data_IF_591143679253
#
_entry.id   IF_591143679253
#
_cell.length_a   1.000
_cell.length_b   1.000
_cell.length_c   1.000
_cell.angle_alpha   90.00
_cell.angle_beta   90.00
_cell.angle_gamma   90.00
#
_symmetry.space_group_name_H-M   'P 1'
#
loop_
_entity.id
_entity.type
_entity.pdbx_description
1 polymer ?
#
# COMPACT_ATOMS: atom_id res chain seq x y z
N UNK A 1 -0.49 -20.15 -21.95
CA UNK A 1 -1.59 -19.93 -20.96
C UNK A 1 -1.57 -20.94 -19.38
N UNK A 2 -0.69 -21.21 -18.72
CA UNK A 2 -0.07 -21.88 -17.93
C UNK A 2 -0.20 -20.91 -16.32
N UNK A 3 -1.44 -20.72 -16.17
CA UNK A 3 -1.63 -20.21 -14.52
C UNK A 3 -1.10 -21.51 -13.86
N UNK A 4 0.31 -21.44 -12.85
CA UNK A 4 0.43 -22.31 -11.63
C UNK A 4 -0.51 -22.54 -10.91
N UNK A 5 -1.25 -23.63 -10.56
CA UNK A 5 -1.94 -24.13 -9.33
C UNK A 5 -1.76 -23.18 -8.25
N UNK A 6 -2.77 -22.46 -8.14
CA UNK A 6 -2.70 -21.31 -6.62
C UNK A 6 -2.29 -20.04 -6.54
N UNK A 7 -2.25 -19.43 -7.90
CA UNK A 7 -2.14 -17.85 -7.97
C UNK A 7 -3.39 -17.21 -7.67
N UNK A 8 -3.30 -16.39 -6.94
CA UNK A 8 -4.56 -15.41 -6.44
C UNK A 8 -4.19 -14.16 -6.90
N UNK A 9 -5.36 -12.99 -7.64
CA UNK A 9 -4.94 -11.57 -8.00
C UNK A 9 -5.86 -10.94 -7.01
N UNK A 10 -5.22 -10.30 -6.78
CA UNK A 10 -6.36 -8.97 -6.08
C UNK A 10 -6.40 -7.95 -6.46
N UNK A 11 -7.39 -7.32 -6.93
CA UNK A 11 -8.14 -6.04 -7.45
C UNK A 11 -8.69 -5.36 -6.24
N UNK A 12 -8.42 -4.67 -5.78
CA UNK A 12 -9.47 -3.51 -4.73
C UNK A 12 -9.24 -1.94 -5.01
N UNK A 13 -9.99 -1.35 -4.42
CA UNK A 13 -9.70 0.32 -4.23
C UNK A 13 -9.53 0.77 -2.88
N UNK A 14 -8.50 1.51 -2.69
CA UNK A 14 -8.42 2.12 -1.54
C UNK A 14 -8.89 3.58 -1.25
N UNK A 15 -9.66 4.07 -0.15
CA UNK A 15 -9.92 5.02 0.22
C UNK A 15 -9.53 5.15 1.76
N UNK A 16 -8.30 6.37 1.95
CA UNK A 16 -7.96 6.33 3.13
C UNK A 16 -7.85 8.39 3.46
N UNK A 17 -8.17 8.57 4.73
CA UNK A 17 -7.62 10.30 5.01
C UNK A 17 -6.28 9.77 6.37
N UNK A 18 -5.04 10.63 6.02
CA UNK A 18 -4.02 10.59 6.66
C UNK A 18 -4.20 11.54 7.22
N UNK A 19 -3.81 11.77 8.63
CA UNK A 19 -3.59 13.05 9.52
C UNK A 19 -1.80 13.15 9.75
N UNK A 20 -1.20 14.44 10.04
CA UNK A 20 0.29 14.68 10.12
C UNK A 20 0.32 16.09 10.44
N UNK A 21 1.32 16.21 11.10
CA UNK A 21 1.52 17.77 11.88
C UNK A 21 2.44 18.12 10.04
N UNK A 22 2.11 19.44 9.46
CA UNK A 22 2.72 19.95 8.87
C UNK A 22 4.04 20.47 9.11
N UNK A 23 4.97 20.32 8.24
CA UNK A 23 6.27 20.15 8.16
C UNK A 23 6.67 21.53 7.91
N UNK A 24 5.72 22.44 8.06
CA UNK A 24 6.15 23.98 7.34
C UNK A 24 5.76 24.75 8.44
N UNK A 25 4.41 24.57 8.96
CA UNK A 25 3.69 25.30 10.08
C UNK A 25 3.47 24.40 11.32
N UNK A 26 3.49 23.00 11.37
CA UNK A 26 3.07 22.42 12.94
C UNK A 26 1.68 22.29 13.38
N UNK A 27 1.15 22.72 12.01
CA UNK A 27 -0.94 22.18 12.49
C UNK A 27 -1.15 20.99 11.37
N UNK A 28 -2.36 20.57 11.82
CA UNK A 28 -2.91 19.24 11.28
C UNK A 28 -2.86 19.65 10.33
N UNK A 29 -2.52 18.64 9.10
CA UNK A 29 -2.26 18.33 7.76
C UNK A 29 -3.02 16.93 7.72
N UNK A 30 -4.25 17.04 6.53
CA UNK A 30 -5.01 15.95 5.99
C UNK A 30 -4.79 15.76 4.55
N UNK A 31 -3.84 14.62 4.33
CA UNK A 31 -4.12 13.89 2.95
C UNK A 31 -4.66 12.78 2.70
N UNK A 32 -5.67 12.94 1.88
CA UNK A 32 -6.34 11.92 1.14
C UNK A 32 -5.39 10.95 0.19
N UNK A 33 -5.88 9.88 0.34
CA UNK A 33 -5.52 8.42 -0.65
C UNK A 33 -6.42 7.69 -1.03
N UNK A 34 -6.91 8.26 -2.28
CA UNK A 34 -8.07 7.49 -3.06
C UNK A 34 -7.34 6.37 -4.19
N UNK A 35 -6.95 5.76 -4.41
CA UNK A 35 -6.25 4.85 -5.49
C UNK A 35 -6.36 2.91 -5.48
N UNK A 36 -6.63 3.03 -6.70
CA UNK A 36 -6.99 1.41 -7.13
C UNK A 36 -5.11 0.82 -6.84
N UNK A 37 -5.32 -0.46 -6.22
CA UNK A 37 -4.43 -1.56 -5.91
C UNK A 37 -4.08 -2.66 -6.47
N UNK A 38 -3.21 -3.71 -7.08
CA UNK A 38 -3.40 -4.75 -7.70
C UNK A 38 -2.19 -5.82 -7.00
N UNK A 39 -2.67 -6.72 -6.26
CA UNK A 39 -1.40 -7.69 -5.97
C UNK A 39 -1.17 -9.12 -6.64
N UNK A 40 -0.10 -9.46 -6.77
CA UNK A 40 -0.42 -10.98 -7.18
C UNK A 40 0.53 -11.47 -6.32
N UNK A 41 -0.49 -12.80 -6.03
CA UNK A 41 0.29 -13.63 -4.76
C UNK A 41 0.42 -15.25 -5.29
N UNK A 42 1.34 -16.34 -5.26
CA UNK A 42 1.21 -17.37 -4.58
C UNK A 42 1.99 -18.57 -3.80
N UNK A 43 1.18 -19.49 -3.46
CA UNK A 43 1.68 -20.12 -2.57
C UNK A 43 3.03 -20.38 -2.50
N UNK A 44 3.91 -20.61 -1.39
CA UNK A 44 5.08 -20.79 -0.46
C UNK A 44 5.44 -21.90 -1.45
N UNK A 45 6.77 -22.58 -1.91
CA UNK A 45 7.02 -23.87 -2.09
C UNK A 45 7.58 -24.21 -1.28
N UNK A 46 7.99 -25.90 -1.25
CA UNK A 46 8.85 -26.54 -0.35
C UNK A 46 10.44 -25.73 -1.07
N UNK A 47 11.29 -25.24 -0.02
CA UNK A 47 12.79 -24.57 -0.14
C UNK A 47 12.50 -23.03 -0.21
N UNK A 48 11.42 -22.60 0.13
CA UNK A 48 11.49 -20.90 -0.02
C UNK A 48 12.32 -20.58 1.21
N UNK A 49 13.11 -20.07 0.93
CA UNK A 49 14.37 -19.02 1.51
C UNK A 49 16.04 -19.90 1.32
N UNK A 50 16.14 -20.60 0.57
CA UNK A 50 17.28 -20.83 -0.22
C UNK A 50 17.97 -19.87 -1.17
N UNK A 51 19.39 -19.38 -1.42
CA UNK A 51 19.67 -18.38 -2.33
C UNK A 51 19.15 -18.61 -3.76
N UNK A 52 18.13 -18.93 -4.10
CA UNK A 52 17.66 -18.90 -5.73
C UNK A 52 17.58 -17.23 -5.73
N UNK A 53 17.96 -17.26 -7.41
CA UNK A 53 17.86 -16.22 -8.15
C UNK A 53 16.17 -15.83 -8.64
N UNK A 54 15.73 -14.68 -7.90
CA UNK A 54 14.57 -14.22 -8.26
C UNK A 54 15.07 -13.31 -9.10
N UNK A 55 13.87 -13.59 -10.43
CA UNK A 55 13.61 -12.38 -11.47
C UNK A 55 13.16 -11.13 -10.96
N UNK A 56 13.11 -10.22 -12.21
CA UNK A 56 12.35 -9.16 -11.62
C UNK A 56 10.62 -8.93 -11.49
N UNK A 57 10.27 -10.02 -12.11
CA UNK A 57 8.60 -10.48 -11.96
C UNK A 57 8.50 -10.52 -11.15
N UNK A 58 9.12 -11.61 -9.98
CA UNK A 58 8.79 -12.42 -8.48
C UNK A 58 9.01 -11.62 -7.86
N UNK A 59 9.64 -10.06 -8.16
CA UNK A 59 10.08 -8.72 -6.64
C UNK A 59 9.27 -8.13 -6.43
N UNK A 60 7.74 -8.62 -7.61
CA UNK A 60 6.31 -7.18 -6.90
C UNK A 60 5.39 -8.63 -6.67
N UNK A 61 5.80 -10.46 -6.65
CA UNK A 61 4.99 -11.20 -5.71
C UNK A 61 5.06 -10.82 -4.70
N UNK A 62 3.75 -11.46 -4.00
CA UNK A 62 3.88 -11.38 -2.83
C UNK A 62 3.43 -13.28 -2.19
N UNK A 63 3.68 -13.93 -1.08
CA UNK A 63 3.48 -15.25 -0.88
C UNK A 63 2.49 -15.32 0.22
N UNK A 64 1.83 -16.38 0.15
CA UNK A 64 0.74 -16.89 1.36
C UNK A 64 0.73 -18.59 1.52
N UNK A 65 -0.08 -19.20 2.85
CA UNK A 65 0.22 -19.73 3.21
C UNK A 65 -1.05 -20.59 3.84
N UNK A 66 -1.47 -21.82 3.19
CA UNK A 66 -2.81 -21.81 4.01
C UNK A 66 -3.92 -21.44 3.56
N UNK A 67 -5.37 -20.97 4.10
CA UNK A 67 -6.47 -20.66 3.64
C UNK A 67 -6.21 -19.29 3.21
N UNK A 68 -5.56 -18.14 3.27
CA UNK A 68 -6.01 -17.15 2.86
C UNK A 68 -4.73 -16.49 3.19
N UNK A 69 -5.07 -14.65 2.15
CA UNK A 69 -3.88 -13.67 1.89
C UNK A 69 -4.41 -12.97 3.44
N UNK A 70 -2.95 -12.15 3.88
CA UNK A 70 -3.14 -10.94 5.08
C UNK A 70 -2.73 -10.09 4.11
N UNK A 71 -3.72 -8.47 4.20
CA UNK A 71 -4.00 -7.60 3.24
C UNK A 71 -3.63 -6.32 4.12
N UNK A 72 -3.89 -6.31 5.78
CA UNK A 72 -3.00 -5.28 6.12
C UNK A 72 -2.10 -4.63 6.32
N UNK A 73 -1.22 -5.59 6.41
CA UNK A 73 0.43 -5.16 5.92
C UNK A 73 0.55 -4.48 5.09
N UNK A 74 0.55 -5.03 3.69
CA UNK A 74 0.33 -4.83 2.31
C UNK A 74 -0.18 -3.41 2.11
N UNK A 75 -1.65 -3.03 2.65
CA UNK A 75 -2.36 -1.84 2.43
C UNK A 75 -1.43 -0.99 3.06
N UNK A 76 -1.64 -0.97 4.37
CA UNK A 76 -0.68 -0.06 5.53
C UNK A 76 0.48 0.45 4.41
N UNK A 77 1.60 -0.45 3.70
CA UNK A 77 2.48 -0.13 3.39
C UNK A 77 2.31 0.97 1.98
N UNK A 78 1.54 0.33 1.47
CA UNK A 78 0.67 0.96 0.47
C UNK A 78 0.21 2.63 0.64
N UNK A 79 -0.41 2.72 1.49
CA UNK A 79 -0.93 4.14 1.96
C UNK A 79 0.45 4.44 2.32
N UNK A 80 1.38 3.90 3.38
CA UNK A 80 2.69 4.96 3.60
C UNK A 80 3.23 5.46 2.52
N UNK A 81 3.56 4.68 1.37
CA UNK A 81 4.09 4.84 0.22
C UNK A 81 3.77 5.79 -1.10
N UNK A 82 2.06 6.19 -0.50
CA UNK A 82 1.42 6.85 -1.15
C UNK A 82 1.24 8.38 -0.84
N UNK A 83 1.97 8.62 0.85
CA UNK A 83 1.60 9.89 1.04
C UNK A 83 3.15 10.42 0.44
N UNK A 84 2.86 12.04 0.70
CA UNK A 84 3.75 13.11 -0.11
C UNK A 84 5.40 12.56 0.94
N UNK A 85 6.21 13.19 -0.23
CA UNK A 85 7.64 13.10 0.58
C UNK A 85 7.50 14.29 1.65
N UNK A 86 7.08 15.63 1.17
CA UNK A 86 6.79 16.96 2.60
C UNK A 86 5.13 16.68 2.57
N UNK A 87 5.09 16.65 4.20
CA UNK A 87 3.59 16.61 4.65
C UNK A 87 3.34 17.90 4.74
N UNK A 88 2.87 18.97 3.77
CA UNK A 88 2.76 20.41 3.49
C UNK A 88 1.01 20.38 3.24
N UNK A 89 0.56 21.23 4.58
CA UNK A 89 -0.53 21.45 4.03
C UNK A 89 -0.51 22.54 2.69
N UNK A 90 -1.91 22.03 2.33
CA UNK A 90 -1.78 23.34 0.75
C UNK A 90 -2.97 24.09 1.29
N UNK A 91 -2.21 25.45 1.25
CA UNK A 91 -2.59 26.67 1.70
C UNK A 91 -3.99 26.93 1.08
N UNK A 92 -4.92 26.06 0.55
CA UNK A 92 -6.08 25.80 0.31
C UNK A 92 -7.13 24.76 1.46
N UNK A 93 -6.08 24.59 2.20
CA UNK A 93 -6.76 23.64 3.56
C UNK A 93 -6.73 24.31 4.61
N UNK A 94 -5.68 25.27 4.65
CA UNK A 94 -4.85 26.32 6.19
C UNK A 94 -6.38 27.35 6.33
N UNK A 95 -7.45 27.31 4.95
CA UNK A 95 -8.09 28.52 5.49
C UNK A 95 -9.56 28.19 5.93
N UNK A 96 -9.63 26.70 6.02
CA UNK A 96 -10.85 25.93 6.33
C UNK A 96 -11.27 26.06 8.42
N UNK A 97 -10.19 26.31 8.91
CA UNK A 97 -10.08 26.24 10.33
C UNK A 97 -11.22 27.65 11.01
N UNK A 98 -12.07 28.00 10.09
CA UNK A 98 -13.08 29.05 10.02
C UNK A 98 -14.21 28.27 10.35
N UNK A 99 -14.31 27.61 10.60
CA UNK A 99 -16.14 27.24 10.29
C UNK A 99 -16.28 26.22 11.99
N UNK A 100 -17.06 27.36 12.83
CA UNK A 100 -17.43 27.37 14.27
C UNK A 100 -17.77 26.03 14.34
#
# INVERSE_FOLDING_TARGET
>A
MTGALGEIRVKGHLKAEMESECDRCLEDARFPVDSDFELYYRPVEEGYGEEVSIDKSEAEMGFYEGDGIELNDVLREFVLLALPMQRVCDERWAALKNFK
#
